data_IF_457642521452
#
_entry.id   IF_457642521452
#
_cell.length_a   1.000
_cell.length_b   1.000
_cell.length_c   1.000
_cell.angle_alpha   90.00
_cell.angle_beta   90.00
_cell.angle_gamma   90.00
#
_symmetry.space_group_name_H-M   'P 1'
#
loop_
_entity.id
_entity.type
_entity.pdbx_description
1 polymer ?
#
# COMPACT_ATOMS: atom_id res chain seq x y z
N UNK A 1 12.59 4.08 13.69
CA UNK A 1 12.20 3.74 12.81
C UNK A 1 12.60 2.86 12.62
N UNK A 2 11.85 1.62 12.99
CA UNK A 2 12.27 -0.06 13.00
C UNK A 2 12.71 -0.49 11.64
N UNK A 3 13.78 -1.48 11.69
CA UNK A 3 13.74 -2.09 10.09
C UNK A 3 12.47 -2.28 9.00
N UNK A 4 11.51 -2.70 9.38
CA UNK A 4 10.26 -2.83 9.00
C UNK A 4 10.14 -2.13 8.09
N UNK A 5 10.10 -0.87 8.64
CA UNK A 5 9.51 0.85 7.87
C UNK A 5 10.63 0.97 6.64
N UNK A 6 11.95 0.49 6.93
CA UNK A 6 12.94 0.41 5.68
C UNK A 6 12.72 -0.79 4.84
N UNK A 7 12.19 -2.11 4.84
CA UNK A 7 11.76 -2.61 4.16
C UNK A 7 10.10 -2.29 3.47
N UNK A 8 9.25 -2.26 4.50
CA UNK A 8 7.55 -1.63 3.47
C UNK A 8 7.90 -0.63 2.42
N UNK A 9 9.22 0.52 2.69
CA UNK A 9 9.39 1.64 1.74
C UNK A 9 9.93 0.72 0.34
N UNK A 10 10.67 0.10 0.88
CA UNK A 10 11.66 -0.77 -0.13
C UNK A 10 10.51 -1.22 -0.97
N UNK A 11 9.48 -2.24 -0.52
CA UNK A 11 8.48 -3.09 -1.42
C UNK A 11 7.37 -1.92 -2.20
N UNK A 12 7.38 -0.35 -1.21
CA UNK A 12 6.34 0.17 -1.95
C UNK A 12 7.32 0.40 -3.18
N UNK A 13 8.77 0.68 -3.13
CA UNK A 13 9.44 1.74 -4.31
C UNK A 13 9.26 0.28 -5.56
N UNK A 14 9.55 -0.67 -4.56
CA UNK A 14 9.70 -2.23 -6.01
C UNK A 14 8.21 -2.18 -6.85
N UNK A 15 7.30 -2.02 -5.61
CA UNK A 15 5.87 -2.12 -6.77
C UNK A 15 5.27 -0.97 -7.38
N UNK A 16 5.98 0.55 -7.56
CA UNK A 16 6.10 1.08 -8.00
C UNK A 16 6.87 1.55 -9.27
N UNK A 17 8.45 0.75 -9.42
CA UNK A 17 9.04 0.67 -10.66
C UNK A 17 8.30 -0.64 -11.10
N UNK A 18 7.84 -1.62 -10.50
CA UNK A 18 6.62 -2.80 -11.80
C UNK A 18 6.00 -2.04 -12.59
N UNK A 19 4.99 -0.88 -12.01
CA UNK A 19 3.90 0.00 -12.57
C UNK A 19 4.35 0.40 -13.35
N UNK A 20 5.41 1.15 -13.62
CA UNK A 20 5.98 2.10 -13.98
C UNK A 20 6.83 1.41 -15.21
N UNK A 21 7.58 0.19 -15.09
CA UNK A 21 7.78 -0.88 -16.23
C UNK A 21 6.83 -1.45 -17.08
N UNK A 22 6.02 -0.69 -17.46
CA UNK A 22 4.13 -1.13 -18.09
C UNK A 22 4.66 -2.74 -19.07
N UNK A 23 4.71 -3.79 -18.65
CA UNK A 23 4.49 -4.95 -19.61
C UNK A 23 3.09 -5.15 -20.24
N UNK A 24 3.14 -5.46 -21.24
CA UNK A 24 1.91 -5.38 -21.89
C UNK A 24 0.87 -6.47 -21.37
N UNK A 25 0.15 -6.94 -20.06
CA UNK A 25 -0.22 -7.10 -19.32
C UNK A 25 -1.14 -6.11 -18.55
N UNK A 26 -2.29 -5.94 -18.92
CA UNK A 26 -3.22 -4.89 -17.53
C UNK A 26 -2.89 -5.24 -16.39
N UNK A 27 -3.35 -6.89 -16.30
CA UNK A 27 -3.31 -7.36 -14.86
C UNK A 27 -2.35 -7.17 -14.11
N UNK A 28 -0.76 -6.92 -15.01
CA UNK A 28 0.54 -7.05 -14.10
C UNK A 28 0.46 -5.83 -13.53
N UNK A 29 0.12 -4.61 -14.25
CA UNK A 29 -0.25 -3.22 -13.32
C UNK A 29 -0.71 -3.52 -12.07
N UNK A 30 -2.34 -3.71 -12.36
CA UNK A 30 -3.57 -3.79 -11.33
C UNK A 30 -2.95 -4.39 -9.94
N UNK A 31 -2.31 -5.84 -9.92
CA UNK A 31 -1.46 -6.17 -9.28
C UNK A 31 -0.39 -5.31 -8.88
N UNK A 32 0.37 -4.94 -9.38
CA UNK A 32 1.10 -3.41 -8.75
C UNK A 32 0.53 -2.28 -7.74
N UNK A 33 -0.47 -2.08 -8.54
CA UNK A 33 -1.20 -1.16 -7.76
C UNK A 33 -1.71 -1.77 -6.28
N UNK A 34 -2.02 -2.79 -6.47
CA UNK A 34 -2.72 -3.29 -5.02
C UNK A 34 -1.70 -3.74 -4.23
N UNK A 35 -0.08 -4.13 -4.58
CA UNK A 35 1.00 -4.09 -3.87
C UNK A 35 0.95 -3.14 -3.01
N UNK A 36 1.33 -1.89 -3.89
CA UNK A 36 1.25 -0.19 -3.24
C UNK A 36 0.76 0.14 -2.06
N UNK A 37 -0.90 -0.40 -2.34
CA UNK A 37 -1.61 -0.17 -1.70
C UNK A 37 -1.62 -0.93 0.27
N UNK A 38 -1.24 -2.47 -0.28
CA UNK A 38 -0.67 -3.46 0.61
C UNK A 38 0.25 -2.87 1.62
N UNK A 39 1.14 -2.11 0.71
CA UNK A 39 2.48 -1.51 1.41
C UNK A 39 2.22 -0.43 2.32
N UNK A 40 1.15 0.55 1.74
CA UNK A 40 0.67 1.73 2.48
C UNK A 40 0.30 1.33 3.58
N UNK A 41 -0.95 0.53 3.84
CA UNK A 41 -1.55 -0.09 4.89
C UNK A 41 -0.75 -0.66 5.97
N UNK A 42 0.36 -1.40 5.78
CA UNK A 42 0.93 -1.97 6.61
C UNK A 42 2.11 -0.81 7.17
N UNK A 43 2.37 -0.06 6.25
CA UNK A 43 2.92 1.25 7.08
C UNK A 43 2.26 1.76 8.08
N UNK A 44 1.00 2.59 8.08
CA UNK A 44 0.53 3.19 8.36
C UNK A 44 0.03 2.47 9.82
N UNK A 45 -0.56 1.12 9.18
CA UNK A 45 -1.20 0.31 10.38
C UNK A 45 -0.30 -0.13 11.99
N UNK A 46 1.17 -0.01 11.24
CA UNK A 46 2.41 0.27 11.97
C UNK A 46 2.80 1.44 12.71
N UNK A 47 2.42 2.23 12.41
CA UNK A 47 3.06 3.79 12.88
C UNK A 47 1.63 4.10 13.55
N UNK A 48 0.07 3.51 13.45
CA UNK A 48 -0.93 3.88 14.78
C UNK A 48 -0.54 3.04 15.49
N UNK A 49 -0.19 2.14 15.63
CA UNK A 49 0.31 0.61 16.27
C UNK A 49 1.02 1.17 17.75
N UNK A 50 2.48 2.00 16.88
CA UNK A 50 3.69 2.47 18.05
C UNK A 50 3.63 3.61 18.33
N UNK A 51 2.64 4.42 17.72
CA UNK A 51 2.25 5.75 18.46
C UNK A 51 0.76 5.21 19.18
N UNK A 52 0.40 4.54 19.41
CA UNK A 52 -0.83 4.64 20.24
C UNK A 52 -1.92 5.05 20.32
N UNK A 53 -2.41 5.53 18.52
CA UNK A 53 -2.87 6.31 18.67
C UNK A 53 -4.48 5.65 18.18
N UNK A 54 -5.59 5.31 18.63
CA UNK A 54 -6.38 4.76 18.48
C UNK A 54 -7.64 5.44 17.77
N UNK A 55 -7.26 6.84 17.79
CA UNK A 55 -8.20 7.24 17.20
C UNK A 55 -8.14 7.23 15.82
N UNK A 56 -7.01 7.11 14.99
CA UNK A 56 -6.15 6.85 13.77
C UNK A 56 -6.40 5.12 13.14
N UNK A 57 -7.38 4.83 13.97
CA UNK A 57 -6.89 3.30 13.72
C UNK A 57 -8.27 3.24 12.13
N UNK A 58 -8.98 3.97 12.42
CA UNK A 58 -9.83 3.61 11.34
C UNK A 58 -9.48 4.33 9.68
N UNK A 59 -8.35 4.76 9.77
CA UNK A 59 -7.41 5.32 8.86
C UNK A 59 -7.14 4.49 7.66
N UNK A 60 -6.44 3.37 8.14
CA UNK A 60 -5.90 2.02 7.30
C UNK A 60 -7.28 1.33 6.42
N UNK A 61 -8.12 1.71 7.53
CA UNK A 61 -9.67 0.69 6.74
C UNK A 61 -10.62 1.75 5.50
N UNK A 62 -10.27 3.07 5.87
CA UNK A 62 -11.09 3.85 4.89
C UNK A 62 -10.03 4.13 3.25
N UNK A 63 -8.70 4.04 3.47
CA UNK A 63 -7.77 3.33 2.43
C UNK A 63 -7.83 2.67 1.77
N UNK A 64 -7.96 1.23 2.22
CA UNK A 64 -8.31 0.11 1.41
C UNK A 64 -9.82 0.05 1.04
N UNK A 65 -11.07 1.28 1.46
CA UNK A 65 -11.85 0.96 0.99
C UNK A 65 -11.94 1.45 -0.58
N UNK A 66 -11.05 3.09 -0.57
CA UNK A 66 -10.92 3.68 -1.53
C UNK A 66 -9.97 2.66 -2.42
N UNK A 67 -9.23 2.35 -1.85
CA UNK A 67 -8.28 1.25 -2.83
C UNK A 67 -9.24 0.12 -3.70
N UNK A 68 -9.99 0.09 -3.21
CA UNK A 68 -11.13 -1.83 -3.72
C UNK A 68 -11.85 -0.86 -4.93
N UNK A 69 -12.43 0.01 -4.40
CA UNK A 69 -13.01 1.22 -5.66
C UNK A 69 -12.79 1.63 -6.54
N UNK A 70 -11.15 1.69 -6.92
CA UNK A 70 -10.08 2.07 -7.61
C UNK A 70 -9.80 0.74 -8.83
N UNK A 71 -9.86 -0.43 -8.25
CA UNK A 71 -9.32 -1.44 -8.42
C UNK A 71 -10.82 -2.20 -9.03
N UNK A 72 -11.90 -1.54 -9.06
CA UNK A 72 -13.10 -2.06 -9.67
C UNK A 72 -13.13 -1.27 -10.59
N UNK A 73 -12.77 0.36 -10.81
CA UNK A 73 -13.27 0.73 -11.49
C UNK A 73 -12.12 1.03 -12.94
N UNK A 74 -10.55 0.37 -12.62
CA UNK A 74 -9.92 -0.18 -13.54
C UNK A 74 -10.07 -1.31 -14.19
#
# INVERSE_FOLDING_TARGET
>A
MSLTHMNMMLAFITSLLGLLMYRSHLMSSLLCLEGMMLSLFVLISMTILITHMTLASMMPIIMLVFAACEAALG
#
